data_IF_824364983634
#
_entry.id   IF_824364983634
#
_cell.length_a   1.000
_cell.length_b   1.000
_cell.length_c   1.000
_cell.angle_alpha   90.00
_cell.angle_beta   90.00
_cell.angle_gamma   90.00
#
_symmetry.space_group_name_H-M   'P 1'
#
loop_
_entity.id
_entity.type
_entity.pdbx_description
1 polymer ?
#
# COMPACT_ATOMS: atom_id res chain seq x y z
N UNK A 1 8.31 -30.22 -41.82
CA UNK A 1 9.21 -31.40 -41.20
C UNK A 1 10.07 -30.60 -41.52
N UNK A 2 10.90 -29.81 -40.59
CA UNK A 2 12.16 -29.40 -40.64
C UNK A 2 12.83 -30.59 -39.66
N UNK A 3 13.64 -30.73 -40.23
CA UNK A 3 14.54 -31.90 -39.48
C UNK A 3 15.37 -31.43 -38.07
N UNK A 4 14.44 -31.76 -36.97
CA UNK A 4 15.47 -31.14 -35.60
C UNK A 4 17.22 -32.15 -35.72
N UNK A 5 17.73 -31.33 -36.16
CA UNK A 5 19.22 -31.25 -35.68
C UNK A 5 19.77 -30.95 -34.25
N UNK A 6 19.72 -31.89 -33.45
CA UNK A 6 20.04 -31.91 -32.13
C UNK A 6 21.52 -31.46 -32.38
N UNK A 7 21.78 -30.53 -31.57
CA UNK A 7 22.98 -29.53 -31.67
C UNK A 7 23.46 -30.05 -30.57
N UNK A 8 24.96 -30.49 -30.76
CA UNK A 8 25.81 -30.80 -29.27
C UNK A 8 25.25 -30.37 -27.95
N UNK A 9 25.54 -30.68 -27.01
CA UNK A 9 25.33 -30.03 -25.51
C UNK A 9 26.44 -29.45 -25.47
N UNK A 10 26.32 -27.97 -24.77
CA UNK A 10 27.13 -27.58 -24.01
C UNK A 10 28.31 -28.03 -23.11
N UNK A 11 29.26 -27.78 -23.47
CA UNK A 11 30.67 -28.85 -22.83
C UNK A 11 31.90 -27.72 -22.34
N UNK A 12 32.16 -27.55 -21.12
CA UNK A 12 33.68 -26.44 -21.05
C UNK A 12 34.63 -27.82 -20.53
N UNK A 13 35.48 -28.03 -21.33
CA UNK A 13 36.51 -28.92 -20.79
C UNK A 13 38.00 -28.03 -20.14
N UNK A 14 38.62 -28.88 -19.33
CA UNK A 14 39.91 -27.86 -18.52
C UNK A 14 41.04 -28.99 -18.75
N UNK A 15 42.28 -28.16 -19.49
CA UNK A 15 42.66 -29.01 -19.72
C UNK A 15 44.29 -27.99 -19.28
N UNK A 16 45.44 -28.54 -18.68
CA UNK A 16 46.63 -28.49 -18.33
C UNK A 16 47.53 -28.31 -19.06
N UNK A 17 47.85 -27.33 -19.77
CA UNK A 17 49.33 -27.20 -20.86
C UNK A 17 50.76 -26.78 -19.62
N UNK A 18 51.17 -27.36 -19.54
CA UNK A 18 52.46 -26.61 -17.88
C UNK A 18 52.16 -25.57 -17.28
N UNK A 19 52.36 -24.60 -17.25
CA UNK A 19 51.32 -23.73 -16.40
C UNK A 19 50.43 -22.48 -16.69
N UNK A 20 50.21 -22.93 -17.70
CA UNK A 20 48.82 -22.16 -18.81
C UNK A 20 47.78 -23.69 -18.45
N UNK A 21 46.51 -23.03 -18.63
CA UNK A 21 44.92 -23.88 -19.14
C UNK A 21 44.44 -22.84 -19.32
N UNK A 22 43.96 -24.29 -20.39
CA UNK A 22 42.94 -23.76 -21.81
C UNK A 22 41.82 -24.35 -21.38
N UNK A 23 41.16 -23.45 -20.92
CA UNK A 23 39.13 -24.53 -20.94
C UNK A 23 38.72 -24.60 -22.95
N UNK A 24 38.63 -25.13 -23.12
CA UNK A 24 37.92 -25.71 -24.60
C UNK A 24 36.67 -25.96 -24.24
N UNK A 25 35.94 -24.59 -25.06
CA UNK A 25 34.41 -24.54 -25.19
C UNK A 25 33.63 -24.86 -26.42
N UNK A 26 32.88 -25.99 -26.51
CA UNK A 26 32.52 -26.79 -27.50
C UNK A 26 30.52 -26.46 -27.29
N UNK A 27 30.32 -26.90 -28.56
CA UNK A 27 28.97 -26.88 -28.35
C UNK A 27 27.64 -25.61 -28.55
N UNK A 28 26.55 -25.74 -28.44
CA UNK A 28 25.49 -24.41 -27.55
C UNK A 28 25.32 -23.57 -26.69
N UNK A 29 26.41 -22.67 -26.37
CA UNK A 29 25.78 -22.52 -25.09
C UNK A 29 24.68 -21.68 -24.91
N UNK A 30 23.47 -21.84 -25.25
CA UNK A 30 21.97 -21.79 -24.81
C UNK A 30 21.02 -21.56 -22.92
N UNK A 31 20.80 -20.92 -22.59
CA UNK A 31 20.02 -21.57 -21.28
C UNK A 31 18.94 -22.96 -21.63
N UNK A 32 18.78 -22.51 -22.45
CA UNK A 32 17.65 -24.50 -22.91
C UNK A 32 18.54 -25.25 -22.97
N UNK A 33 20.27 -25.35 -22.60
CA UNK A 33 21.36 -26.61 -23.40
C UNK A 33 22.00 -26.38 -21.95
N UNK A 34 22.24 -26.20 -21.45
CA UNK A 34 23.07 -25.17 -20.19
C UNK A 34 22.78 -26.74 -19.31
N UNK A 35 23.64 -27.53 -18.94
CA UNK A 35 23.45 -28.57 -17.75
C UNK A 35 23.82 -27.86 -16.22
N UNK A 36 23.07 -28.08 -15.67
CA UNK A 36 22.88 -27.55 -14.27
C UNK A 36 24.15 -27.74 -13.95
N UNK A 37 25.45 -27.36 -13.42
CA UNK A 37 26.35 -27.51 -12.35
C UNK A 37 27.86 -27.35 -13.56
N UNK A 38 28.01 -27.28 -14.79
CA UNK A 38 28.77 -27.29 -15.37
C UNK A 38 29.86 -26.25 -14.99
N UNK A 39 29.44 -25.03 -14.94
CA UNK A 39 30.30 -23.98 -14.05
C UNK A 39 31.03 -24.48 -13.08
N UNK A 40 30.06 -24.69 -12.02
CA UNK A 40 30.85 -25.21 -11.03
C UNK A 40 31.90 -26.60 -11.17
N UNK A 41 31.47 -27.32 -11.96
CA UNK A 41 32.55 -28.54 -12.11
C UNK A 41 33.49 -28.06 -12.88
N UNK A 42 33.46 -26.87 -13.49
CA UNK A 42 35.03 -26.27 -14.26
C UNK A 42 35.74 -25.25 -13.18
N UNK A 43 34.99 -24.58 -12.34
CA UNK A 43 35.22 -24.29 -10.70
C UNK A 43 36.31 -24.98 -10.17
N UNK A 44 35.73 -25.94 -9.79
CA UNK A 44 36.36 -27.42 -9.01
C UNK A 44 37.49 -27.72 -9.69
N UNK A 45 37.57 -27.98 -10.70
CA UNK A 45 38.32 -28.43 -11.19
C UNK A 45 39.47 -27.43 -11.37
N UNK A 46 39.56 -26.13 -11.72
CA UNK A 46 40.65 -25.26 -11.43
C UNK A 46 41.08 -24.97 -9.90
N UNK A 47 40.15 -25.05 -9.11
CA UNK A 47 40.40 -25.37 -7.10
C UNK A 47 41.32 -26.25 -7.48
N UNK A 48 41.29 -27.86 -8.20
CA UNK A 48 42.13 -29.21 -8.06
C UNK A 48 43.70 -28.84 -8.59
N UNK A 49 43.81 -27.60 -9.46
CA UNK A 49 45.07 -27.95 -10.15
C UNK A 49 45.94 -26.70 -9.94
N UNK A 50 45.97 -25.96 -8.45
CA UNK A 50 46.90 -25.42 -8.00
C UNK A 50 46.85 -23.86 -8.51
N UNK A 51 48.19 -23.43 -8.50
CA UNK A 51 48.66 -22.35 -8.90
C UNK A 51 48.69 -22.23 -10.18
N UNK A 52 48.04 -21.57 -10.90
CA UNK A 52 48.33 -21.46 -12.27
C UNK A 52 48.44 -19.97 -12.97
N UNK A 53 49.33 -20.04 -14.27
CA UNK A 53 49.49 -18.59 -14.27
C UNK A 53 48.61 -17.60 -15.04
N UNK A 54 47.91 -18.55 -16.33
CA UNK A 54 47.02 -18.03 -17.24
C UNK A 54 46.11 -18.71 -17.63
N UNK A 55 44.60 -18.23 -17.86
CA UNK A 55 44.00 -18.93 -18.30
C UNK A 55 43.37 -18.47 -19.84
N UNK A 56 43.71 -19.04 -20.73
CA UNK A 56 43.07 -19.11 -21.96
C UNK A 56 41.87 -20.08 -22.73
N UNK A 57 40.99 -19.88 -23.58
CA UNK A 57 40.00 -19.78 -24.06
C UNK A 57 40.33 -20.64 -25.37
N UNK A 58 39.68 -21.77 -25.65
CA UNK A 58 39.46 -22.79 -27.00
C UNK A 58 37.99 -22.83 -27.28
N UNK A 59 37.75 -21.62 -28.13
CA UNK A 59 36.40 -21.51 -28.78
C UNK A 59 36.07 -21.97 -30.44
N UNK A 60 37.08 -23.14 -30.75
CA UNK A 60 36.99 -23.25 -31.94
C UNK A 60 35.59 -24.37 -32.59
N UNK A 61 35.34 -24.69 -31.09
CA UNK A 61 34.12 -25.89 -31.75
C UNK A 61 32.44 -24.85 -30.57
N UNK A 62 32.87 -23.73 -30.58
CA UNK A 62 31.29 -23.01 -30.19
C UNK A 62 30.29 -22.24 -30.94
N UNK A 63 29.04 -23.07 -30.96
CA UNK A 63 27.90 -23.09 -31.52
C UNK A 63 27.56 -21.82 -31.24
N UNK A 64 26.26 -21.79 -31.72
CA UNK A 64 25.59 -20.73 -31.16
C UNK A 64 25.23 -20.28 -29.14
N UNK A 65 25.41 -19.27 -29.25
CA UNK A 65 25.68 -18.48 -27.50
C UNK A 65 24.54 -17.56 -27.41
N UNK A 66 24.24 -17.24 -26.02
CA UNK A 66 23.46 -16.67 -25.36
C UNK A 66 23.90 -15.64 -24.36
N UNK A 67 23.71 -14.93 -23.61
CA UNK A 67 24.04 -14.39 -22.08
C UNK A 67 24.64 -15.45 -21.30
N UNK A 68 24.58 -16.93 -21.37
CA UNK A 68 24.45 -17.75 -20.56
C UNK A 68 26.12 -17.90 -20.45
N UNK A 69 26.43 -18.27 -21.58
CA UNK A 69 28.33 -17.85 -22.30
C UNK A 69 29.10 -16.65 -21.54
N UNK A 70 28.38 -15.68 -21.32
CA UNK A 70 29.25 -14.35 -21.00
C UNK A 70 29.10 -14.71 -19.42
N UNK A 71 27.71 -15.20 -18.51
CA UNK A 71 27.76 -15.66 -17.66
C UNK A 71 29.07 -15.93 -16.96
N UNK A 72 28.97 -17.37 -17.89
CA UNK A 72 30.33 -18.59 -17.50
C UNK A 72 31.49 -18.00 -17.68
N UNK A 73 32.07 -16.79 -18.70
CA UNK A 73 33.26 -16.32 -18.99
C UNK A 73 32.87 -15.14 -18.03
N UNK A 74 32.59 -14.33 -17.13
CA UNK A 74 31.94 -13.87 -16.39
C UNK A 74 32.75 -14.13 -14.86
N UNK A 75 32.19 -15.30 -14.62
CA UNK A 75 32.38 -16.04 -13.26
C UNK A 75 34.18 -16.80 -13.31
N UNK A 76 34.24 -16.95 -14.32
CA UNK A 76 35.60 -17.43 -14.39
C UNK A 76 37.16 -16.26 -14.17
N UNK A 77 36.15 -14.89 -15.26
CA UNK A 77 37.17 -13.92 -15.22
C UNK A 77 37.79 -13.56 -13.21
N UNK A 78 35.89 -13.65 -12.61
CA UNK A 78 36.01 -13.28 -11.24
C UNK A 78 37.25 -14.46 -10.63
N UNK A 79 37.06 -15.67 -10.96
CA UNK A 79 38.01 -16.57 -10.12
C UNK A 79 39.44 -16.09 -10.12
N UNK A 80 39.87 -15.44 -11.22
CA UNK A 80 40.92 -15.12 -11.98
C UNK A 80 41.65 -14.08 -11.01
N UNK A 81 40.52 -12.95 -10.97
CA UNK A 81 41.15 -12.07 -9.94
C UNK A 81 40.74 -12.42 -8.68
N UNK A 82 40.68 -13.04 -7.90
CA UNK A 82 40.41 -14.09 -6.55
C UNK A 82 41.81 -14.43 -6.54
N UNK A 83 42.45 -15.31 -7.45
CA UNK A 83 43.37 -16.50 -7.57
C UNK A 83 44.91 -15.84 -8.12
N UNK A 84 44.26 -14.15 -8.36
CA UNK A 84 45.76 -13.25 -9.23
C UNK A 84 46.24 -14.21 -10.07
N UNK A 85 45.14 -15.00 -10.96
CA UNK A 85 45.44 -15.76 -12.33
C UNK A 85 45.70 -14.61 -13.56
N UNK A 86 46.18 -14.65 -14.39
CA UNK A 86 46.20 -13.99 -15.95
C UNK A 86 45.37 -14.42 -16.51
N UNK A 87 44.18 -13.49 -17.04
CA UNK A 87 42.99 -13.97 -17.86
C UNK A 87 43.21 -13.34 -18.96
N UNK A 88 43.55 -14.10 -20.21
CA UNK A 88 43.61 -14.12 -21.34
C UNK A 88 42.21 -13.66 -22.25
N UNK A 89 41.80 -12.20 -22.50
CA UNK A 89 40.69 -12.13 -23.14
C UNK A 89 40.96 -11.78 -24.76
N UNK A 90 41.88 -12.30 -25.01
CA UNK A 90 42.63 -12.09 -26.41
C UNK A 90 42.04 -13.38 -27.34
N UNK A 91 42.13 -14.26 -26.56
CA UNK A 91 41.53 -15.73 -26.69
C UNK A 91 40.13 -16.28 -27.11
N UNK A 92 39.52 -15.35 -26.58
CA UNK A 92 37.10 -15.15 -26.46
C UNK A 92 36.93 -14.86 -28.05
N UNK A 93 36.28 -14.99 -28.78
CA UNK A 93 35.64 -14.77 -29.90
C UNK A 93 35.60 -13.09 -29.49
N UNK A 94 35.60 -12.39 -30.55
CA UNK A 94 35.43 -10.98 -30.32
C UNK A 94 34.38 -10.20 -30.26
N UNK A 95 33.23 -10.75 -30.36
CA UNK A 95 31.80 -10.63 -30.10
C UNK A 95 31.77 -10.52 -28.67
N UNK A 96 32.25 -12.04 -27.87
CA UNK A 96 32.33 -11.93 -26.31
C UNK A 96 33.20 -11.60 -25.50
N UNK A 97 34.87 -10.83 -26.03
CA UNK A 97 35.39 -9.84 -25.57
C UNK A 97 34.65 -8.53 -25.25
N UNK A 98 33.94 -8.15 -26.89
CA UNK A 98 33.71 -6.84 -26.76
C UNK A 98 31.68 -6.40 -25.61
N UNK A 99 31.99 -7.39 -25.49
CA UNK A 99 30.45 -7.38 -24.97
C UNK A 99 30.89 -7.07 -23.00
N UNK A 100 31.77 -8.17 -23.01
CA UNK A 100 32.44 -8.37 -21.66
C UNK A 100 32.87 -7.08 -21.34
N UNK A 101 33.95 -6.46 -21.94
CA UNK A 101 34.19 -5.24 -22.13
C UNK A 101 33.25 -3.53 -21.61
N UNK A 102 32.43 -4.05 -22.47
CA UNK A 102 31.11 -3.11 -22.32
C UNK A 102 29.97 -3.18 -20.81
N UNK A 103 30.06 -4.52 -20.38
CA UNK A 103 29.97 -4.76 -18.82
C UNK A 103 30.63 -4.29 -17.89
N UNK A 104 31.78 -4.11 -18.32
CA UNK A 104 32.82 -3.58 -16.97
C UNK A 104 32.90 -1.88 -16.94
N UNK A 105 32.35 -1.69 -18.48
CA UNK A 105 32.11 0.18 -18.12
C UNK A 105 30.77 0.66 -17.65
N UNK A 106 30.01 -0.16 -17.59
CA UNK A 106 28.86 0.06 -16.32
C UNK A 106 28.92 -0.63 -15.02
N UNK A 107 29.59 0.87 -14.45
CA UNK A 107 29.80 0.50 -12.89
C UNK A 107 28.63 -0.19 -12.37
N UNK A 108 28.84 -2.07 -12.00
CA UNK A 108 28.27 -2.26 -11.30
C UNK A 108 27.81 -1.24 -9.71
N UNK A 109 26.35 -1.25 -9.93
CA UNK A 109 25.86 -0.04 -9.03
C UNK A 109 25.67 -1.60 -8.50
N UNK A 110 26.61 -1.45 -6.81
CA UNK A 110 26.29 -2.57 -6.08
C UNK A 110 25.31 -2.57 -5.32
N UNK A 111 24.02 -3.00 -6.14
CA UNK A 111 22.75 -3.26 -5.16
C UNK A 111 23.65 -4.58 -4.79
N UNK A 112 23.99 -4.30 -3.27
CA UNK A 112 24.42 -4.80 -2.63
C UNK A 112 23.49 -5.14 -1.88
N UNK A 113 23.20 -6.51 -2.00
CA UNK A 113 22.63 -7.19 -1.02
C UNK A 113 23.08 -6.49 0.37
N UNK A 114 22.15 -5.92 0.48
CA UNK A 114 22.96 -4.95 2.39
C UNK A 114 22.74 -5.94 3.09
N UNK A 115 24.24 -6.49 3.56
CA UNK A 115 24.18 -7.38 4.38
C UNK A 115 23.69 -6.26 5.99
N UNK A 116 22.23 -6.99 5.94
CA UNK A 116 21.70 -6.28 7.17
C UNK A 116 22.59 -6.68 8.48
N UNK A 117 23.46 -5.65 8.27
CA UNK A 117 24.21 -4.88 9.36
C UNK A 117 23.50 -4.72 10.73
N UNK A 118 23.02 -5.76 11.69
CA UNK A 118 22.18 -5.70 12.67
C UNK A 118 22.35 -4.36 13.07
N UNK A 119 21.16 -3.34 12.54
CA UNK A 119 20.96 -1.71 13.04
C UNK A 119 20.97 -1.99 14.72
N UNK A 120 21.74 -0.97 14.95
CA UNK A 120 21.59 -0.94 16.50
C UNK A 120 20.27 -0.27 17.08
N UNK A 121 19.84 -1.24 18.40
CA UNK A 121 18.18 -0.44 18.65
C UNK A 121 17.70 0.93 18.53
N UNK A 122 19.13 1.41 19.01
CA UNK A 122 19.32 3.06 19.11
C UNK A 122 19.40 3.85 17.30
N UNK A 123 20.14 3.39 16.36
CA UNK A 123 19.85 3.69 14.95
C UNK A 123 18.33 3.31 14.58
N UNK A 124 18.00 2.18 14.98
CA UNK A 124 16.59 1.52 14.26
C UNK A 124 15.46 2.67 15.33
N UNK A 125 15.71 3.20 16.04
CA UNK A 125 14.85 4.02 16.95
C UNK A 125 15.08 5.27 16.49
N UNK A 126 16.01 5.74 16.16
CA UNK A 126 16.53 6.98 15.76
C UNK A 126 16.03 7.23 14.39
N UNK A 127 16.29 6.02 13.56
CA UNK A 127 15.64 6.31 12.23
C UNK A 127 13.93 6.06 12.17
N UNK A 128 13.31 5.78 12.80
CA UNK A 128 12.11 5.70 13.13
C UNK A 128 11.81 6.95 13.48
N UNK A 129 12.24 7.63 14.46
CA UNK A 129 11.27 9.21 14.60
C UNK A 129 11.99 10.23 13.71
N UNK A 130 13.48 10.04 13.40
CA UNK A 130 13.44 10.81 12.05
C UNK A 130 12.35 10.53 10.61
N UNK A 131 12.18 9.47 10.44
CA UNK A 131 10.80 9.19 9.43
C UNK A 131 9.56 9.67 9.91
N UNK A 132 8.92 9.66 11.26
CA UNK A 132 7.98 9.99 11.57
C UNK A 132 8.02 11.22 11.65
N UNK A 133 8.75 12.09 12.18
CA UNK A 133 9.09 13.63 11.64
C UNK A 133 8.95 14.15 10.58
N UNK A 134 9.54 13.63 9.26
CA UNK A 134 9.37 13.45 7.88
C UNK A 134 8.04 13.62 7.48
N UNK A 135 7.20 12.42 8.20
CA UNK A 135 5.45 12.08 7.82
C UNK A 135 4.96 12.80 8.07
N UNK A 136 4.98 13.40 9.93
CA UNK A 136 4.61 14.53 10.13
C UNK A 136 4.35 15.84 9.65
N UNK A 137 5.36 16.55 8.93
CA UNK A 137 5.85 17.71 8.45
C UNK A 137 5.21 17.80 6.98
N UNK A 138 5.19 16.34 6.21
CA UNK A 138 4.89 15.97 5.43
C UNK A 138 2.58 16.71 5.17
N UNK A 139 2.53 15.78 6.07
CA UNK A 139 1.16 15.72 6.40
C UNK A 139 0.80 17.45 7.00
N UNK A 140 1.41 17.98 8.10
CA UNK A 140 1.07 19.17 8.01
C UNK A 140 1.24 20.19 6.73
N UNK A 141 2.17 20.09 6.05
CA UNK A 141 2.40 20.92 4.66
C UNK A 141 1.27 20.57 3.67
N UNK A 142 0.52 19.42 3.85
CA UNK A 142 -0.89 18.60 2.74
C UNK A 142 -1.66 19.65 3.20
N UNK A 143 -2.23 19.73 4.56
CA UNK A 143 -3.08 20.06 5.19
C UNK A 143 -3.16 21.44 4.86
N UNK A 144 -2.28 22.34 5.04
CA UNK A 144 -2.18 23.70 4.74
C UNK A 144 -2.16 24.02 2.85
N UNK A 145 -1.72 22.93 2.03
CA UNK A 145 -2.27 23.13 0.82
C UNK A 145 -3.27 23.02 0.64
N UNK A 146 -4.52 22.16 1.65
CA UNK A 146 -6.09 21.58 1.38
C UNK A 146 -6.60 23.00 1.93
N UNK A 147 -5.51 24.16 3.05
CA UNK A 147 -6.87 24.77 3.46
C UNK A 147 -6.72 25.92 2.58
N UNK A 148 -5.38 26.22 1.84
CA UNK A 148 -5.36 27.30 0.89
C UNK A 148 -5.82 26.76 -0.59
N UNK A 149 -6.31 26.09 -0.61
CA UNK A 149 -6.97 25.54 -1.36
C UNK A 149 -8.49 25.62 -1.64
N UNK A 150 -9.06 25.41 -0.46
CA UNK A 150 -10.68 25.45 0.40
C UNK A 150 -10.50 26.82 0.48
N UNK A 151 -9.20 27.87 0.79
CA UNK A 151 -9.49 29.04 0.58
C UNK A 151 -10.14 30.16 -0.77
N UNK A 152 -9.17 29.40 -1.74
CA UNK A 152 -9.09 29.84 -3.12
C UNK A 152 -10.32 29.45 -3.67
N UNK A 153 -10.95 28.10 -3.58
CA UNK A 153 -12.69 27.96 -4.00
C UNK A 153 -13.56 28.95 -3.56
N UNK A 154 -13.82 29.20 -2.31
CA UNK A 154 -14.20 30.15 -1.43
C UNK A 154 -13.92 31.64 -2.02
N UNK A 155 -13.13 32.20 -2.60
CA UNK A 155 -12.56 33.37 -3.36
C UNK A 155 -14.05 33.02 -4.67
N UNK A 156 -13.76 32.08 -5.03
CA UNK A 156 -14.09 31.39 -6.52
C UNK A 156 -13.11 31.54 -7.38
N UNK A 157 -11.41 31.58 -7.32
CA UNK A 157 -10.22 31.33 -7.79
C UNK A 157 -9.96 30.18 -7.81
N UNK A 158 -10.52 29.02 -7.13
CA UNK A 158 -9.92 27.30 -7.32
C UNK A 158 -10.82 26.82 -9.05
N UNK A 159 -9.68 26.21 -9.77
CA UNK A 159 -10.29 25.34 -10.76
C UNK A 159 -11.02 23.70 -9.80
N UNK A 160 -12.26 24.29 -9.69
CA UNK A 160 -13.00 23.01 -9.29
C UNK A 160 -14.10 22.47 -9.71
N UNK A 161 -13.23 21.31 -10.54
CA UNK A 161 -14.27 20.35 -10.96
C UNK A 161 -15.52 19.80 -10.40
N UNK A 162 -16.77 20.20 -10.57
CA UNK A 162 -18.25 19.65 -10.80
C UNK A 162 -18.34 18.50 -10.89
N UNK A 163 -18.03 17.78 -11.81
CA UNK A 163 -18.27 16.44 -12.62
C UNK A 163 -17.77 16.24 -11.58
N UNK A 164 -16.59 15.90 -11.02
CA UNK A 164 -15.58 14.57 -10.22
C UNK A 164 -15.99 14.63 -8.75
N UNK A 165 -17.06 16.09 -8.07
CA UNK A 165 -17.64 16.21 -6.93
C UNK A 165 -18.85 15.53 -7.09
N UNK A 166 -19.83 15.63 -8.22
CA UNK A 166 -20.74 14.61 -7.83
C UNK A 166 -20.69 13.00 -8.71
N UNK A 167 -19.91 13.14 -9.70
CA UNK A 167 -19.40 11.47 -9.63
C UNK A 167 -18.43 10.99 -7.96
N UNK A 168 -18.08 11.57 -7.05
CA UNK A 168 -17.58 11.02 -6.01
C UNK A 168 -18.78 11.33 -4.89
N UNK A 169 -19.87 12.25 -5.16
CA UNK A 169 -20.52 11.86 -4.01
C UNK A 169 -21.77 11.09 -4.64
N UNK A 170 -22.17 10.43 -5.31
CA UNK A 170 -22.76 9.53 -6.05
C UNK A 170 -22.02 8.23 -5.38
N UNK A 171 -20.81 7.76 -6.19
CA UNK A 171 -19.71 6.39 -4.81
C UNK A 171 -19.97 6.28 -4.24
N UNK A 172 -19.55 7.63 -3.31
CA UNK A 172 -19.54 7.45 -1.91
C UNK A 172 -21.03 7.12 -1.11
N UNK A 173 -21.81 7.65 -1.44
CA UNK A 173 -23.36 7.29 -1.07
C UNK A 173 -23.72 6.23 -1.50
N UNK A 174 -24.31 5.82 -2.87
CA UNK A 174 -25.15 4.64 -3.29
C UNK A 174 -24.87 3.71 -2.69
N UNK A 175 -23.12 3.29 -3.44
CA UNK A 175 -23.08 2.40 -3.71
C UNK A 175 -22.26 2.23 -2.17
N UNK A 176 -21.64 3.02 -0.80
CA UNK A 176 -21.71 2.29 0.18
C UNK A 176 -22.80 2.08 0.98
N UNK A 177 -24.13 1.95 0.66
CA UNK A 177 -25.86 1.83 1.26
C UNK A 177 -25.53 0.09 2.36
N UNK A 178 -25.30 -0.38 1.00
CA UNK A 178 -25.42 -1.75 1.37
C UNK A 178 -24.48 -2.22 2.55
N UNK A 179 -23.03 -1.80 2.62
CA UNK A 179 -22.44 -2.45 3.26
C UNK A 179 -22.16 -1.15 4.78
N UNK A 180 -22.45 -0.67 4.52
CA UNK A 180 -22.77 0.63 5.67
C UNK A 180 -24.16 0.08 6.56
N UNK A 181 -25.17 -0.32 5.88
CA UNK A 181 -25.88 -0.71 6.28
C UNK A 181 -26.02 -2.19 7.06
N UNK A 182 -25.24 -3.09 6.53
CA UNK A 182 -25.32 -4.31 6.98
C UNK A 182 -24.51 -4.32 8.52
N UNK A 183 -23.34 -3.68 8.23
CA UNK A 183 -22.47 -3.64 9.45
C UNK A 183 -23.19 -2.89 10.69
N UNK A 184 -24.00 -1.70 9.98
CA UNK A 184 -24.73 -1.04 11.28
C UNK A 184 -25.78 -1.94 11.94
N UNK A 185 -26.02 -2.54 10.79
CA UNK A 185 -27.25 -3.43 11.27
C UNK A 185 -26.38 -4.44 12.31
N UNK A 186 -25.88 -5.24 12.32
CA UNK A 186 -24.78 -6.26 13.22
C UNK A 186 -24.54 -5.19 14.24
N UNK A 187 -23.90 -4.58 14.30
CA UNK A 187 -23.32 -3.60 15.32
C UNK A 187 -24.40 -3.52 16.27
N UNK A 188 -25.46 -2.90 15.90
CA UNK A 188 -26.76 -2.64 16.38
C UNK A 188 -26.91 -3.77 17.33
N UNK A 189 -27.25 -4.87 16.82
CA UNK A 189 -27.56 -6.20 16.97
C UNK A 189 -26.45 -6.80 18.20
N UNK A 190 -25.55 -6.15 18.11
CA UNK A 190 -24.32 -6.98 18.80
C UNK A 190 -24.14 -6.36 20.09
N UNK A 191 -24.36 -4.97 19.99
CA UNK A 191 -24.79 -4.14 21.24
C UNK A 191 -26.05 -4.79 22.32
N UNK A 192 -27.24 -4.66 20.90
CA UNK A 192 -28.43 -5.19 22.03
C UNK A 192 -28.38 -6.42 22.58
N UNK A 193 -27.55 -7.39 21.99
CA UNK A 193 -27.17 -9.03 22.66
C UNK A 193 -26.64 -8.52 23.93
N UNK A 194 -25.17 -8.31 23.93
CA UNK A 194 -24.15 -7.95 25.08
C UNK A 194 -25.26 -7.19 26.11
N UNK A 195 -25.97 -5.78 25.25
CA UNK A 195 -26.35 -5.37 26.32
C UNK A 195 -27.87 -6.22 27.15
N UNK A 196 -28.09 -6.39 26.47
CA UNK A 196 -29.57 -7.79 26.98
C UNK A 196 -29.13 -8.56 27.69
N UNK A 197 -27.84 -9.26 27.76
CA UNK A 197 -27.04 -10.30 28.82
C UNK A 197 -27.11 -9.64 30.17
N UNK A 198 -26.35 -8.48 30.30
CA UNK A 198 -25.96 -7.57 31.32
C UNK A 198 -26.89 -7.10 32.14
N UNK A 199 -27.99 -6.32 31.46
CA UNK A 199 -28.87 -5.84 31.78
C UNK A 199 -30.38 -6.50 32.56
N UNK A 200 -29.95 -7.39 31.73
CA UNK A 200 -31.36 -8.80 32.42
C UNK A 200 -31.35 -8.97 33.36
N UNK A 201 -29.84 -9.21 33.77
CA UNK A 201 -29.53 -9.95 35.86
C UNK A 201 -29.78 -9.01 36.59
N UNK A 202 -29.89 -7.55 36.18
CA UNK A 202 -30.18 -6.70 36.89
C UNK A 202 -31.44 -6.03 36.74
N UNK A 203 -32.67 -6.65 36.61
CA UNK A 203 -33.98 -6.45 35.93
C UNK A 203 -34.75 -5.39 35.48
N UNK A 204 -33.43 -4.62 34.48
CA UNK A 204 -33.08 -3.52 33.71
C UNK A 204 -33.16 -3.53 31.99
N UNK A 205 -33.93 -4.64 32.21
CA UNK A 205 -33.59 -5.46 30.46
C UNK A 205 -33.94 -3.93 29.71
N UNK A 206 -35.21 -3.47 29.84
CA UNK A 206 -35.53 -2.09 28.65
C UNK A 206 -34.76 -1.40 28.36
N UNK A 207 -33.73 -1.20 29.25
CA UNK A 207 -32.35 -0.11 28.84
C UNK A 207 -31.55 -0.30 27.96
N UNK A 208 -31.71 -1.53 27.28
CA UNK A 208 -31.10 -2.47 26.39
C UNK A 208 -31.50 -1.32 24.73
N UNK A 209 -32.40 -0.55 24.81
CA UNK A 209 -32.90 0.44 23.84
C UNK A 209 -32.23 1.88 23.93
N UNK A 210 -32.36 2.46 25.40
CA UNK A 210 -31.17 3.14 25.65
C UNK A 210 -30.02 3.18 25.50
N UNK A 211 -28.72 1.85 25.55
CA UNK A 211 -27.87 1.57 25.27
C UNK A 211 -27.68 1.60 24.05
N UNK A 212 -28.45 0.86 23.14
CA UNK A 212 -27.97 0.73 21.60
C UNK A 212 -28.10 2.03 20.84
N UNK A 213 -29.52 2.95 21.14
CA UNK A 213 -29.81 4.69 20.64
C UNK A 213 -28.93 5.43 20.98
N UNK A 214 -28.19 5.65 22.13
CA UNK A 214 -27.25 6.60 22.70
C UNK A 214 -25.93 5.82 22.18
N UNK A 215 -25.25 5.05 22.00
CA UNK A 215 -24.12 4.12 21.57
C UNK A 215 -24.52 4.46 20.07
N UNK A 216 -25.25 4.00 19.67
CA UNK A 216 -25.39 4.18 17.68
C UNK A 216 -25.31 6.01 17.13
N UNK A 217 -26.37 6.63 18.02
CA UNK A 217 -26.09 8.04 17.37
C UNK A 217 -25.38 8.77 18.31
N UNK A 218 -24.40 8.80 18.93
CA UNK A 218 -23.17 9.15 19.20
C UNK A 218 -21.55 8.68 18.92
N UNK A 219 -21.79 7.20 19.00
CA UNK A 219 -20.44 6.70 18.81
C UNK A 219 -20.33 6.15 17.58
N UNK A 220 -20.82 4.89 17.98
CA UNK A 220 -20.59 3.76 17.30
C UNK A 220 -21.19 3.61 15.51
N UNK A 221 -22.33 4.47 14.75
CA UNK A 221 -22.74 5.44 13.83
C UNK A 221 -21.53 5.55 12.86
N UNK A 222 -20.87 6.68 13.52
CA UNK A 222 -19.96 7.68 13.20
C UNK A 222 -18.74 6.82 12.94
N UNK A 223 -17.91 6.28 13.33
CA UNK A 223 -16.80 5.33 13.79
C UNK A 223 -17.24 4.29 12.41
N UNK A 224 -17.73 3.33 12.56
CA UNK A 224 -18.16 2.12 11.77
C UNK A 224 -18.06 3.06 10.27
N UNK A 225 -19.09 3.51 10.16
CA UNK A 225 -19.06 4.47 8.87
C UNK A 225 -17.98 5.02 8.55
N UNK A 226 -17.05 5.79 9.25
CA UNK A 226 -16.02 6.02 9.36
C UNK A 226 -14.55 5.08 8.78
N UNK A 227 -14.59 4.17 9.34
CA UNK A 227 -13.81 2.56 9.20
C UNK A 227 -14.23 2.47 7.93
N UNK A 228 -15.10 1.86 7.66
CA UNK A 228 -15.89 1.60 6.34
C UNK A 228 -15.35 2.05 5.19
N UNK A 229 -15.66 3.36 5.44
CA UNK A 229 -15.33 4.81 3.94
C UNK A 229 -13.91 4.44 4.11
N UNK A 230 -12.87 4.34 4.96
CA UNK A 230 -11.47 4.56 4.88
C UNK A 230 -11.06 3.30 4.25
N UNK A 231 -11.83 1.98 4.50
CA UNK A 231 -11.41 0.92 3.48
C UNK A 231 -11.99 1.40 2.36
N UNK A 232 -13.12 1.44 1.91
CA UNK A 232 -12.89 1.51 0.76
C UNK A 232 -13.09 2.56 0.00
N UNK A 233 -14.10 3.80 0.13
CA UNK A 233 -13.54 5.30 -0.41
C UNK A 233 -12.32 5.87 -0.29
N UNK A 234 -11.51 5.61 0.97
CA UNK A 234 -10.14 6.22 1.18
C UNK A 234 -9.33 5.38 0.42
N UNK A 235 -9.12 4.03 0.05
CA UNK A 235 -7.98 3.24 0.00
C UNK A 235 -8.42 3.73 -2.29
N UNK A 236 -9.35 3.80 -2.64
CA UNK A 236 -9.98 4.07 -4.06
C UNK A 236 -9.23 5.45 -4.19
N UNK A 237 -9.43 6.74 -3.42
CA UNK A 237 -8.76 7.87 -3.65
C UNK A 237 -7.65 7.57 -3.67
N UNK A 238 -6.40 7.47 -2.95
CA UNK A 238 -5.28 6.48 -2.90
C UNK A 238 -4.94 5.84 -4.16
N UNK A 239 -5.61 5.27 -4.50
CA UNK A 239 -5.66 4.24 -5.95
C UNK A 239 -5.83 4.94 -7.08
N UNK A 240 -6.79 6.04 -7.24
CA UNK A 240 -6.77 6.52 -8.60
C UNK A 240 -5.68 7.81 -8.36
N UNK A 241 -5.96 8.58 -7.68
CA UNK A 241 -4.36 9.81 -7.59
C UNK A 241 -3.09 8.73 -7.88
N UNK A 242 -2.60 8.06 -7.01
CA UNK A 242 -1.47 6.80 -7.26
C UNK A 242 -1.07 6.39 -9.11
N UNK A 243 -2.67 5.84 -9.27
CA UNK A 243 -2.69 5.60 -10.88
C UNK A 243 -2.34 6.70 -11.38
N UNK A 244 -2.92 7.79 -11.63
CA UNK A 244 -3.23 9.16 -12.31
C UNK A 244 -0.91 10.18 -12.29
N UNK A 245 -0.94 9.27 -11.05
CA UNK A 245 0.65 9.77 -10.82
C UNK A 245 1.83 8.93 -11.57
N UNK A 246 1.67 7.13 -11.73
CA UNK A 246 2.50 6.56 -12.79
C UNK A 246 2.07 6.67 -13.90
N UNK A 247 0.53 7.29 -14.44
CA UNK A 247 0.41 7.71 -16.20
C UNK A 247 0.93 9.02 -16.25
N UNK A 248 1.65 9.73 -15.17
CA UNK A 248 1.88 11.32 -15.28
C UNK A 248 1.28 12.19 -15.47
N UNK A 249 -0.36 11.71 -15.35
CA UNK A 249 -1.66 12.33 -15.87
C UNK A 249 -1.42 14.12 -14.59
N UNK A 250 -0.81 13.99 -13.45
CA UNK A 250 -0.43 15.01 -12.69
C UNK A 250 0.41 15.59 -13.02
N UNK A 251 1.57 15.40 -13.55
CA UNK A 251 2.32 16.48 -14.25
C UNK A 251 1.77 17.31 -15.19
N UNK A 252 1.10 16.16 -16.04
CA UNK A 252 0.33 16.91 -17.43
C UNK A 252 -0.60 18.08 -16.60
N UNK A 253 -0.94 18.28 -15.87
CA UNK A 253 -2.19 19.04 -15.25
C UNK A 253 -1.10 20.40 -14.19
N UNK A 254 0.07 20.06 -14.03
CA UNK A 254 1.13 21.05 -13.52
C UNK A 254 1.51 21.73 -14.75
N UNK A 255 1.67 21.22 -15.83
CA UNK A 255 2.25 22.20 -16.61
C UNK A 255 1.70 22.70 -17.74
N UNK A 256 -0.39 22.51 -17.55
CA UNK A 256 -1.49 23.01 -18.17
C UNK A 256 -1.65 24.35 -16.80
N UNK A 257 -0.62 24.21 -15.95
CA UNK A 257 -1.39 25.47 -14.89
C UNK A 257 -2.18 25.25 -13.93
N UNK A 258 -2.91 24.06 -14.13
CA UNK A 258 -4.31 23.41 -12.96
C UNK A 258 -3.36 22.69 -12.06
N UNK A 259 -3.87 23.51 -10.48
CA UNK A 259 -3.70 22.98 -9.30
C UNK A 259 -4.09 21.63 -9.05
N UNK A 260 -3.32 20.68 -8.84
CA UNK A 260 -3.70 19.18 -8.85
C UNK A 260 -4.65 19.37 -7.23
N UNK A 261 -4.17 20.44 -6.23
CA UNK A 261 -4.80 20.42 -4.98
C UNK A 261 -6.51 20.90 -5.42
N UNK A 262 -6.72 22.00 -6.12
CA UNK A 262 -7.81 22.12 -6.55
C UNK A 262 -8.75 21.58 -7.60
N UNK A 263 -8.02 20.76 -8.28
CA UNK A 263 -9.29 20.01 -9.22
C UNK A 263 -9.41 18.55 -8.62
N UNK A 264 -8.17 17.84 -7.77
CA UNK A 264 -8.20 16.21 -7.93
C UNK A 264 -8.66 16.31 -5.89
N UNK A 265 -7.84 17.08 -5.37
CA UNK A 265 -8.39 16.96 -3.96
C UNK A 265 -9.69 17.71 -3.10
N UNK A 266 -9.70 18.86 -3.45
CA UNK A 266 -10.88 19.54 -3.13
C UNK A 266 -12.20 19.25 -3.52
N UNK A 267 -12.66 19.01 -4.61
CA UNK A 267 -13.75 18.25 -4.74
C UNK A 267 -14.16 16.62 -4.07
N UNK A 268 -13.10 15.90 -4.12
CA UNK A 268 -13.29 14.54 -3.24
C UNK A 268 -13.46 14.95 -1.32
N UNK A 269 -12.53 16.01 -1.48
CA UNK A 269 -12.95 16.09 0.34
C UNK A 269 -14.04 16.76 0.54
N UNK A 270 -14.70 17.65 -0.14
CA UNK A 270 -15.88 18.51 -0.27
C UNK A 270 -17.17 17.16 -0.49
N UNK A 271 -17.21 16.19 -1.15
CA UNK A 271 -18.13 15.53 -1.51
C UNK A 271 -17.78 14.65 -0.28
N UNK A 272 -17.06 13.99 0.68
CA UNK A 272 -16.78 13.07 1.77
C UNK A 272 -17.57 14.19 2.84
N UNK A 273 -16.82 15.28 2.91
CA UNK A 273 -17.17 15.74 4.25
C UNK A 273 -19.14 16.28 4.37
N UNK A 274 -19.59 16.11 3.42
CA UNK A 274 -21.12 16.28 3.05
C UNK A 274 -21.65 14.91 2.97
N UNK A 275 -21.28 14.34 2.56
CA UNK A 275 -21.96 12.91 2.81
C UNK A 275 -21.61 11.77 3.76
N UNK A 276 -20.99 12.15 4.48
CA UNK A 276 -20.36 11.39 5.52
C UNK A 276 -21.62 11.23 6.56
N UNK A 277 -21.92 13.13 6.62
CA UNK A 277 -23.05 12.98 7.90
C UNK A 277 -24.47 11.97 7.33
N UNK A 278 -24.88 11.73 5.79
CA UNK A 278 -25.60 11.09 5.87
C UNK A 278 -26.08 9.92 5.85
N UNK A 279 -24.93 9.18 5.79
CA UNK A 279 -24.11 8.09 5.69
C UNK A 279 -24.39 7.37 7.08
N UNK A 280 -23.91 8.43 8.57
CA UNK A 280 -24.21 7.99 9.21
C UNK A 280 -25.47 7.88 9.96
N UNK A 281 -26.09 8.92 9.82
CA UNK A 281 -28.05 8.97 9.83
C UNK A 281 -28.27 7.57 9.55
N UNK A 282 -27.56 7.18 8.43
CA UNK A 282 -28.20 5.89 7.74
C UNK A 282 -28.30 4.91 8.42
N UNK A 283 -26.52 4.55 8.87
CA UNK A 283 -26.13 4.12 9.86
C UNK A 283 -26.53 3.53 11.02
N UNK A 284 -27.00 5.13 11.95
CA UNK A 284 -27.49 4.72 13.23
C UNK A 284 -29.05 4.23 12.93
N UNK A 285 -30.06 4.72 12.32
CA UNK A 285 -31.28 3.92 12.05
C UNK A 285 -31.31 2.78 12.12
N UNK A 286 -30.62 2.12 10.92
CA UNK A 286 -30.45 0.59 10.71
C UNK A 286 -29.79 -0.05 11.89
N UNK A 287 -28.92 0.34 12.61
CA UNK A 287 -28.01 -0.24 13.37
C UNK A 287 -28.94 0.13 15.00
N UNK A 288 -29.97 0.84 15.26
CA UNK A 288 -31.18 0.82 15.95
C UNK A 288 -32.27 -0.22 15.87
N UNK A 289 -32.60 -0.37 14.34
CA UNK A 289 -33.55 -1.25 14.19
C UNK A 289 -32.75 -2.54 14.17
N UNK A 290 -31.12 -2.74 14.06
CA UNK A 290 -30.89 -4.18 14.52
C UNK A 290 -31.02 -4.14 16.11
N UNK A 291 -30.86 -3.52 17.09
CA UNK A 291 -30.56 -3.67 18.42
C UNK A 291 -32.58 -3.78 18.67
N UNK A 292 -33.26 -3.66 18.05
CA UNK A 292 -34.95 -3.39 17.55
C UNK A 292 -35.43 -5.14 17.93
N UNK A 293 -34.82 -5.75 16.85
CA UNK A 293 -34.85 -6.85 16.54
C UNK A 293 -34.57 -8.00 18.12
N UNK A 294 -33.90 -7.90 18.32
CA UNK A 294 -32.89 -8.38 19.76
C UNK A 294 -34.08 -7.95 21.12
N UNK A 295 -34.20 -6.45 21.19
CA UNK A 295 -34.99 -6.63 22.17
C UNK A 295 -36.59 -7.16 22.06
N UNK A 296 -36.88 -7.18 21.23
CA UNK A 296 -38.60 -8.07 21.11
C UNK A 296 -38.15 -9.45 21.28
N UNK A 297 -36.68 -9.69 20.05
CA UNK A 297 -36.73 -11.80 20.12
C UNK A 297 -36.53 -12.50 21.23
N UNK A 298 -35.60 -11.38 21.74
CA UNK A 298 -34.64 -11.97 23.24
C UNK A 298 -35.82 -11.62 24.42
N UNK A 299 -35.89 -10.60 24.65
CA UNK A 299 -35.93 -9.67 26.11
C UNK A 299 -37.97 -9.76 26.11
N UNK A 300 -38.71 -10.10 24.96
CA UNK A 300 -40.03 -9.78 24.75
C UNK A 300 -40.43 -8.40 25.60
N UNK A 301 -39.60 -7.73 24.60
CA UNK A 301 -39.94 -6.26 25.58
C UNK A 301 -41.29 -5.87 24.18
N UNK A 302 -42.27 -5.12 24.38
CA UNK A 302 -43.48 -4.61 22.92
C UNK A 302 -42.59 -3.70 22.17
N UNK A 303 -42.84 -4.21 20.79
CA UNK A 303 -42.39 -2.95 20.18
C UNK A 303 -42.57 -1.69 20.58
N UNK A 304 -44.03 -0.90 20.98
CA UNK A 304 -43.99 -0.16 21.41
C UNK A 304 -43.06 0.45 22.92
N UNK A 305 -43.31 -0.43 23.75
CA UNK A 305 -42.29 0.24 24.70
C UNK A 305 -40.79 0.01 24.41
N UNK A 306 -40.44 -0.84 23.30
CA UNK A 306 -38.91 -0.23 22.77
C UNK A 306 -38.59 1.12 22.14
N UNK A 307 -39.78 1.52 21.47
CA UNK A 307 -39.95 2.79 20.77
C UNK A 307 -39.78 4.10 20.98
N UNK A 308 -41.10 3.91 22.04
CA UNK A 308 -40.99 5.15 22.94
C UNK A 308 -39.55 4.66 23.93
N UNK A 309 -38.91 4.13 24.42
CA UNK A 309 -37.73 3.88 25.40
C UNK A 309 -36.85 4.72 24.73
N UNK A 310 -36.36 3.57 23.16
CA UNK A 310 -35.40 4.49 22.13
C UNK A 310 -35.96 6.14 21.86
N UNK A 311 -36.37 6.65 21.45
CA UNK A 311 -37.33 7.79 21.27
C UNK A 311 -36.85 8.67 22.38
N UNK A 312 -36.98 8.36 23.61
CA UNK A 312 -36.46 9.52 24.68
C UNK A 312 -35.40 9.23 25.27
N UNK A 313 -34.66 8.45 24.44
CA UNK A 313 -33.01 7.55 25.33
C UNK A 313 -32.06 8.99 24.85
N UNK A 314 -32.35 9.37 23.75
CA UNK A 314 -30.86 10.47 23.04
C UNK A 314 -32.05 11.38 23.23
N UNK A 315 -31.01 13.09 22.84
CA UNK A 315 -31.14 13.62 22.50
C UNK A 315 -30.38 14.90 21.20
N UNK A 316 -30.99 15.76 21.06
CA UNK A 316 -30.70 16.67 19.40
C UNK A 316 -28.70 16.72 20.02
N UNK A 317 -28.62 16.73 21.01
CA UNK A 317 -27.16 16.77 21.26
C UNK A 317 -26.46 15.79 20.78
N UNK A 318 -26.86 14.92 21.04
CA UNK A 318 -26.24 13.05 20.65
C UNK A 318 -25.84 12.96 19.47
N UNK A 319 -27.00 13.43 18.43
CA UNK A 319 -26.96 13.16 16.61
C UNK A 319 -26.70 14.54 16.30
N UNK A 320 -26.18 15.64 17.39
CA UNK A 320 -25.31 16.92 16.45
C UNK A 320 -24.16 16.32 16.70
N UNK A 321 -24.04 15.89 17.73
CA UNK A 321 -22.16 15.24 18.27
C UNK A 321 -21.89 14.39 17.29
N UNK A 322 -22.52 13.25 16.99
CA UNK A 322 -22.38 12.28 15.88
C UNK A 322 -22.02 12.59 14.65
N UNK A 323 -22.91 13.51 14.00
CA UNK A 323 -22.99 14.80 12.62
C UNK A 323 -21.66 15.14 12.62
N UNK A 324 -21.35 15.81 13.37
CA UNK A 324 -19.70 17.20 13.78
C UNK A 324 -18.58 15.67 13.57
N UNK A 325 -18.44 14.50 14.31
CA UNK A 325 -17.44 13.55 14.30
C UNK A 325 -17.65 13.27 12.99
N UNK A 326 -18.63 12.69 11.89
CA UNK A 326 -19.35 12.25 10.59
C UNK A 326 -18.19 13.22 9.69
N UNK A 327 -18.69 14.10 9.54
CA UNK A 327 -17.52 15.27 8.98
C UNK A 327 -16.40 15.18 9.03
N UNK A 328 -16.09 15.51 10.28
CA UNK A 328 -14.51 15.35 10.51
C UNK A 328 -14.40 13.85 9.90
N UNK A 329 -14.27 13.02 10.39
CA UNK A 329 -13.80 11.68 9.70
C UNK A 329 -14.16 11.55 8.26
N UNK A 330 -14.85 12.01 7.35
CA UNK A 330 -15.08 12.48 5.95
C UNK A 330 -13.94 12.80 5.86
N UNK A 331 -13.44 14.18 6.04
CA UNK A 331 -12.59 15.31 6.13
C UNK A 331 -11.62 14.25 6.26
N UNK A 332 -10.95 13.78 7.21
CA UNK A 332 -9.88 12.89 7.71
C UNK A 332 -9.71 11.65 6.05
N UNK A 333 -10.64 10.74 6.24
CA UNK A 333 -10.49 9.95 5.19
C UNK A 333 -10.21 10.56 3.50
N UNK A 334 -10.94 11.41 3.21
CA UNK A 334 -10.55 12.23 1.74
C UNK A 334 -9.22 12.70 2.08
N UNK A 335 -8.56 13.15 3.31
CA UNK A 335 -7.30 13.90 3.10
C UNK A 335 -5.83 13.08 2.90
N UNK A 336 -6.20 11.68 4.11
CA UNK A 336 -5.49 10.65 3.58
C UNK A 336 -4.91 9.91 2.73
N UNK A 337 -6.57 9.64 1.92
CA UNK A 337 -6.55 8.84 0.43
C UNK A 337 -6.03 9.73 -0.45
N UNK A 338 -6.09 10.98 -0.79
CA UNK A 338 -5.40 11.62 -1.37
C UNK A 338 -3.96 12.24 -1.22
N UNK A 339 -3.45 12.32 -0.19
CA UNK A 339 -2.19 12.35 0.49
C UNK A 339 -1.77 11.42 -0.05
N UNK A 340 -1.69 10.21 0.52
CA UNK A 340 -0.77 9.04 0.01
C UNK A 340 -0.94 8.45 -1.22
N UNK A 341 -2.26 8.73 -2.11
CA UNK A 341 -1.94 8.83 -3.22
C UNK A 341 -1.13 9.86 -4.30
N UNK A 342 -0.34 11.04 -3.76
CA UNK A 342 -0.19 11.95 -4.27
C UNK A 342 1.48 11.75 -3.87
N UNK A 343 1.78 10.76 -2.67
CA UNK A 343 2.68 10.71 -2.43
C UNK A 343 2.92 9.03 -3.19
N UNK A 344 2.68 8.75 -3.97
CA UNK A 344 2.37 7.10 -4.15
C UNK A 344 4.08 7.18 -4.94
N UNK A 345 4.53 6.24 -5.14
CA UNK A 345 5.80 6.23 -5.89
C UNK A 345 5.72 5.62 -7.64
N UNK A 346 6.26 5.37 -8.09
CA UNK A 346 6.17 5.50 -9.69
C UNK A 346 6.35 4.47 -10.25
N UNK A 347 5.71 3.24 -10.17
CA UNK A 347 5.48 2.06 -10.16
C UNK A 347 4.10 1.35 -9.90
N UNK A 348 3.48 0.34 -10.02
CA UNK A 348 2.07 -0.15 -9.76
C UNK A 348 2.19 -0.78 -8.14
N UNK A 349 2.75 -1.39 -7.78
CA UNK A 349 3.55 -2.20 -6.45
C UNK A 349 2.83 -0.83 -5.54
N UNK A 350 3.52 0.46 -5.79
CA UNK A 350 3.65 1.68 -5.04
C UNK A 350 1.84 2.06 -5.09
N UNK A 351 1.20 1.92 -6.52
CA UNK A 351 -0.20 2.34 -5.83
C UNK A 351 -1.01 1.08 -5.03
N UNK A 352 -0.90 0.58 -4.98
CA UNK A 352 -1.54 -1.16 -3.81
C UNK A 352 -0.70 -0.82 -2.57
N UNK A 353 0.33 -0.40 -2.03
CA UNK A 353 1.32 0.71 -0.80
C UNK A 353 0.41 1.49 -0.28
N UNK A 354 0.21 2.49 -1.52
CA UNK A 354 -0.57 3.51 -0.88
C UNK A 354 -2.46 3.47 -0.77
N UNK A 355 -2.54 2.45 -1.44
CA UNK A 355 -3.98 2.58 -1.01
C UNK A 355 -4.47 1.63 0.50
N UNK A 356 -3.32 0.79 0.65
CA UNK A 356 -3.55 0.24 2.28
C UNK A 356 -2.94 1.03 3.11
N UNK A 357 -1.90 1.84 2.70
CA UNK A 357 -1.34 2.74 4.14
C UNK A 357 -2.41 4.01 4.46
N UNK A 358 -3.16 4.47 3.42
CA UNK A 358 -4.31 5.28 2.96
C UNK A 358 -5.39 4.90 3.95
N UNK A 359 -5.53 3.84 4.35
CA UNK A 359 -6.81 2.78 5.15
C UNK A 359 -5.69 3.08 6.54
N UNK A 360 -4.96 2.67 6.82
CA UNK A 360 -4.25 2.60 8.29
C UNK A 360 -4.15 4.32 8.96
N UNK A 361 -3.70 4.86 7.75
CA UNK A 361 -3.94 6.40 8.31
C UNK A 361 -4.82 7.05 8.67
N UNK A 362 -6.54 6.91 7.46
CA UNK A 362 -7.81 7.14 7.92
C UNK A 362 -7.96 6.60 9.35
N UNK A 363 -8.38 5.05 9.79
CA UNK A 363 -8.43 4.78 10.75
C UNK A 363 -7.64 5.13 12.04
N UNK A 364 -6.59 5.09 11.66
CA UNK A 364 -5.44 6.02 12.90
C UNK A 364 -6.45 7.39 13.26
N UNK A 365 -6.26 8.38 12.06
CA UNK A 365 -6.96 9.47 12.44
C UNK A 365 -8.09 9.70 12.76
N UNK A 366 -8.69 9.08 12.64
CA UNK A 366 -10.63 8.53 13.18
C UNK A 366 -10.69 8.50 14.50
N UNK A 367 -9.60 7.45 15.19
CA UNK A 367 -9.83 7.40 16.33
C UNK A 367 -9.50 8.35 17.37
N UNK A 368 -7.91 9.14 16.65
CA UNK A 368 -7.46 10.37 17.85
C UNK A 368 -8.34 11.36 17.84
N UNK A 369 -9.26 11.38 16.94
CA UNK A 369 -9.97 12.86 16.52
C UNK A 369 -11.32 12.39 17.24
N UNK A 370 -11.85 11.24 17.58
CA UNK A 370 -12.88 10.43 18.09
C UNK A 370 -12.78 10.80 19.60
N UNK A 371 -11.31 10.40 20.15
CA UNK A 371 -11.07 10.43 21.69
C UNK A 371 -10.68 11.77 21.89
N UNK A 372 -10.44 12.92 20.81
CA UNK A 372 -10.33 14.23 20.97
C UNK A 372 -11.05 15.57 21.18
N UNK A 373 -12.46 14.54 20.53
CA UNK A 373 -13.49 15.41 20.19
C UNK A 373 -14.12 15.12 21.57
N UNK A 374 -14.29 14.35 21.93
CA UNK A 374 -15.04 13.39 23.39
C UNK A 374 -14.65 14.29 24.48
N UNK A 375 -13.83 14.30 24.27
CA UNK A 375 -12.54 14.89 26.29
C UNK A 375 -12.93 16.85 25.91
N UNK A 376 -13.14 17.11 24.56
CA UNK A 376 -13.31 18.34 24.21
C UNK A 376 -14.94 18.69 24.79
N UNK A 377 -15.55 17.87 24.05
CA UNK A 377 -16.97 17.62 24.65
C UNK A 377 -17.37 17.64 25.94
N UNK A 378 -17.02 16.55 26.80
CA UNK A 378 -16.77 16.22 28.03
C UNK A 378 -16.40 17.42 29.06
N UNK A 379 -15.49 18.36 28.44
CA UNK A 379 -15.20 19.47 28.84
C UNK A 379 -15.72 21.20 28.54
N UNK A 380 -16.57 20.49 27.22
CA UNK A 380 -17.29 21.65 27.97
C UNK A 380 -18.57 21.85 27.87
N UNK A 381 -19.26 20.73 28.10
CA UNK A 381 -20.50 20.41 29.35
C UNK A 381 -20.18 20.70 31.00
N UNK A 382 -18.68 20.27 31.31
CA UNK A 382 -18.39 20.46 32.73
C UNK A 382 -18.33 21.80 33.32
N UNK A 383 -18.04 23.06 32.31
CA UNK A 383 -18.16 24.67 32.13
C UNK A 383 -19.28 25.02 32.26
#
# INVERSE_FOLDING_TARGET
MESDVTAPPSKATVNKAGDKVVITIEGDWNLRQLQHGEVEKVISSLDKQGSVASIEFDSMHLGSWDTTLLIFVARIEEWCNQHRTKFARETLPPNVASLLALSEEVPEKKTGRKEQARESLFAMIGNAVLAGREGFLATLAFTGEVVMSLGRMLRRKAAFDWRLFWLTMEESSAKALPIVGLISFLTGLILAFVGAIQLRQFGAGIFVANLVAVAMTREMGAIMTGIIMAGRTGAAFAAQIGSMKVSEEIDALKTLAISPMDFLVTPRLGALFLMMPLLVLYADLIGILGGFFVGIGMLKITWVQYWNQTIGSFGMSDVLTGLVKSSVFGAIVAMAGCQRGMQCGNNAAAVGNAATSAVVDSITWIVVSDALIDVVQELIKAY
#
